data_IF_636972585094
#
_entry.id   IF_636972585094
#
_cell.length_a   1.000
_cell.length_b   1.000
_cell.length_c   1.000
_cell.angle_alpha   90.00
_cell.angle_beta   90.00
_cell.angle_gamma   90.00
#
_symmetry.space_group_name_H-M   'P 1'
#
loop_
_entity.id
_entity.type
_entity.pdbx_description
1 polymer ?
#
# COMPACT_ATOMS: atom_id res chain seq x y z
N UNK A 1 25.14 -5.61 -0.37
CA UNK A 1 23.82 -5.68 -0.12
C UNK A 1 23.38 -7.29 -0.65
N UNK A 2 23.62 -8.36 -0.70
CA UNK A 2 23.21 -9.68 -1.37
C UNK A 2 21.69 -10.01 -1.38
N UNK A 3 21.05 -10.49 -2.10
CA UNK A 3 19.55 -11.11 -2.37
C UNK A 3 19.39 -11.63 -0.84
N UNK A 4 19.74 -12.35 -0.70
CA UNK A 4 19.63 -13.40 1.29
C UNK A 4 18.97 -11.95 2.18
N UNK A 5 20.72 -11.07 2.36
CA UNK A 5 20.38 -9.77 3.09
C UNK A 5 19.08 -9.31 3.01
N UNK A 6 18.71 -8.73 1.69
CA UNK A 6 17.33 -7.98 1.04
C UNK A 6 16.47 -9.44 1.92
N UNK A 7 15.97 -10.11 1.30
CA UNK A 7 14.92 -10.87 2.08
C UNK A 7 14.65 -10.84 3.41
N UNK A 8 16.00 -10.66 3.76
CA UNK A 8 15.97 -10.82 5.33
C UNK A 8 15.33 -9.52 6.12
N UNK A 9 16.01 -8.52 5.26
CA UNK A 9 15.78 -7.23 5.91
C UNK A 9 14.61 -6.69 5.39
N UNK A 10 14.12 -6.94 4.47
CA UNK A 10 12.56 -7.37 3.75
C UNK A 10 11.47 -7.81 5.04
N UNK A 11 11.72 -8.69 5.45
CA UNK A 11 10.88 -9.75 6.26
C UNK A 11 10.76 -8.84 7.33
N UNK A 12 11.75 -8.14 8.23
CA UNK A 12 11.96 -7.59 9.13
C UNK A 12 11.35 -6.67 8.92
N UNK A 13 11.50 -6.00 7.97
CA UNK A 13 11.07 -4.17 7.93
C UNK A 13 9.56 -4.49 7.43
N UNK A 14 8.66 -5.39 6.97
CA UNK A 14 7.00 -5.75 6.62
C UNK A 14 6.76 -5.95 8.10
N UNK A 15 7.30 -6.49 8.81
CA UNK A 15 6.49 -7.33 10.20
C UNK A 15 6.58 -6.02 11.16
N UNK A 16 7.55 -4.97 11.14
CA UNK A 16 8.17 -3.89 11.97
C UNK A 16 6.55 -3.09 12.30
N UNK A 17 6.51 -3.05 13.88
CA UNK A 17 4.87 -2.48 14.34
C UNK A 17 3.73 -3.25 13.82
N UNK A 18 4.05 -4.20 13.16
CA UNK A 18 2.73 -5.27 13.55
C UNK A 18 2.80 -6.09 14.91
N UNK A 19 1.36 -5.33 15.22
CA UNK A 19 1.06 -6.29 16.55
C UNK A 19 1.56 -7.69 17.51
N UNK A 20 2.78 -7.51 17.64
CA UNK A 20 3.12 -8.91 17.81
C UNK A 20 1.94 -10.32 18.28
N UNK A 21 0.93 -10.14 19.24
CA UNK A 21 0.14 -10.75 20.31
C UNK A 21 -0.59 -11.10 19.54
N UNK A 22 -1.03 -11.04 18.46
CA UNK A 22 -2.32 -11.67 17.36
C UNK A 22 -1.71 -13.21 16.70
N UNK A 23 -2.85 -13.97 17.01
CA UNK A 23 -3.16 -15.48 16.14
C UNK A 23 -3.01 -15.03 14.64
N UNK A 24 -3.27 -13.50 14.16
CA UNK A 24 -3.33 -13.38 12.82
C UNK A 24 -1.38 -12.71 12.08
N UNK A 25 -1.60 -12.31 13.39
CA UNK A 25 -0.19 -11.29 13.08
C UNK A 25 0.86 -12.46 12.91
N UNK A 26 1.29 -13.69 13.74
CA UNK A 26 2.25 -14.35 13.84
C UNK A 26 1.97 -15.09 12.73
N UNK A 27 0.48 -15.99 12.14
CA UNK A 27 0.40 -16.32 10.93
C UNK A 27 1.14 -15.75 9.61
N UNK A 28 0.33 -14.27 9.86
CA UNK A 28 1.79 -13.29 8.14
C UNK A 28 2.54 -13.26 8.76
N UNK A 29 3.49 -13.41 9.74
CA UNK A 29 5.00 -12.88 9.89
C UNK A 29 5.18 -14.94 9.46
N UNK A 30 4.91 -15.91 10.05
CA UNK A 30 5.12 -17.06 9.49
C UNK A 30 5.21 -17.02 8.19
N UNK A 31 3.95 -16.76 7.35
CA UNK A 31 3.86 -16.63 5.95
C UNK A 31 4.36 -15.77 5.23
N UNK A 32 4.95 -14.83 5.27
CA UNK A 32 6.17 -14.19 4.94
C UNK A 32 7.42 -15.20 5.16
N UNK A 33 7.52 -15.54 6.03
CA UNK A 33 9.24 -15.94 6.29
C UNK A 33 9.31 -16.99 5.51
N UNK A 34 8.47 -18.08 5.38
CA UNK A 34 8.58 -18.92 4.39
C UNK A 34 8.37 -19.02 2.97
N UNK A 35 7.62 -17.33 2.64
CA UNK A 35 7.89 -17.41 1.35
C UNK A 35 8.56 -16.52 0.55
N UNK A 36 9.03 -15.75 1.72
CA UNK A 36 10.45 -15.01 1.09
C UNK A 36 11.76 -15.94 0.99
N UNK A 37 11.94 -16.76 1.98
CA UNK A 37 12.86 -17.94 2.26
C UNK A 37 13.23 -18.54 1.35
N UNK A 38 11.62 -19.08 0.54
CA UNK A 38 12.05 -19.86 -0.76
C UNK A 38 11.68 -19.14 -1.97
N UNK A 39 11.70 -17.91 -2.01
CA UNK A 39 12.11 -17.36 -3.27
C UNK A 39 12.94 -17.21 -3.80
N UNK A 40 13.68 -17.39 -4.98
CA UNK A 40 14.95 -17.47 -6.21
C UNK A 40 16.01 -17.74 -5.11
N UNK A 41 15.76 -19.11 -4.91
CA UNK A 41 17.11 -19.57 -3.77
C UNK A 41 18.59 -19.89 -4.48
N UNK A 42 18.14 -19.60 -6.40
CA UNK A 42 19.71 -19.65 -6.38
C UNK A 42 20.26 -18.36 -6.78
N UNK A 43 19.37 -17.32 -6.19
CA UNK A 43 20.00 -16.32 -6.30
C UNK A 43 20.30 -15.71 -5.03
N UNK A 44 20.56 -16.18 -4.18
CA UNK A 44 20.87 -16.21 -2.86
C UNK A 44 21.97 -14.94 -2.26
N UNK A 45 22.93 -15.37 -3.32
CA UNK A 45 24.37 -14.64 -3.04
C UNK A 45 24.70 -14.21 -4.34
N UNK A 46 23.36 -13.92 -5.00
CA UNK A 46 23.73 -12.52 -6.13
C UNK A 46 23.87 -11.24 -5.86
N UNK A 47 24.29 -10.27 -6.38
CA UNK A 47 24.09 -8.80 -6.30
C UNK A 47 22.58 -8.55 -6.37
N UNK A 48 22.36 -7.58 -5.32
CA UNK A 48 20.54 -7.45 -5.44
C UNK A 48 20.73 -6.37 -7.19
N UNK A 49 19.43 -6.54 -7.43
CA UNK A 49 18.85 -5.72 -8.76
C UNK A 49 17.86 -5.04 -8.71
N UNK A 50 17.21 -4.37 -9.28
CA UNK A 50 16.31 -4.02 -9.40
C UNK A 50 15.09 -4.65 -9.65
N UNK A 51 15.33 -5.49 -10.67
CA UNK A 51 14.49 -6.84 -11.52
C UNK A 51 14.16 -7.65 -10.24
N UNK A 52 15.21 -8.13 -9.32
CA UNK A 52 15.05 -9.22 -8.40
C UNK A 52 14.36 -8.37 -7.19
N UNK A 53 13.94 -6.91 -6.54
CA UNK A 53 13.49 -6.37 -6.11
C UNK A 53 12.06 -6.23 -6.45
N UNK A 54 12.06 -5.82 -7.83
CA UNK A 54 10.47 -5.79 -8.48
C UNK A 54 9.60 -7.69 -8.17
N UNK A 55 10.42 -8.43 -8.83
CA UNK A 55 9.95 -9.66 -8.59
C UNK A 55 9.52 -10.17 -7.62
N UNK A 56 10.42 -10.15 -6.43
CA UNK A 56 10.07 -10.79 -5.20
C UNK A 56 9.05 -9.65 -4.51
N UNK A 57 8.73 -8.66 -4.35
CA UNK A 57 7.70 -7.51 -4.25
C UNK A 57 6.21 -7.95 -4.33
N UNK A 58 6.24 -8.32 -5.89
CA UNK A 58 5.25 -8.91 -6.70
C UNK A 58 4.76 -10.16 -6.13
N UNK A 59 5.75 -11.10 -5.84
CA UNK A 59 5.27 -12.07 -5.18
C UNK A 59 4.78 -12.00 -3.79
N UNK A 60 5.12 -11.34 -3.01
CA UNK A 60 4.80 -11.19 -1.71
C UNK A 60 3.42 -9.98 -1.79
N UNK A 61 3.03 -9.60 -2.85
CA UNK A 61 1.66 -8.95 -3.45
C UNK A 61 0.69 -10.22 -3.46
N UNK A 62 0.94 -10.95 -4.20
CA UNK A 62 0.36 -12.28 -4.59
C UNK A 62 0.10 -13.32 -3.48
N UNK A 63 0.84 -13.22 -2.78
CA UNK A 63 1.07 -13.95 -1.91
C UNK A 63 -0.22 -13.43 -0.56
N UNK A 64 0.13 -11.95 -0.75
CA UNK A 64 -1.19 -11.44 0.73
C UNK A 64 -2.06 -11.29 -0.02
N UNK A 65 -2.81 -10.84 -1.31
CA UNK A 65 -3.74 -10.50 -2.24
C UNK A 65 -4.90 -11.89 -3.00
N UNK A 66 -3.56 -12.71 -4.30
CA UNK A 66 -4.09 -13.93 -4.86
C UNK A 66 -3.24 -14.41 -5.48
N UNK A 67 -2.89 -15.48 -4.46
CA UNK A 67 -1.97 -16.36 -4.43
C UNK A 67 -1.57 -17.34 -6.15
N UNK A 68 -2.79 -17.23 -7.06
CA UNK A 68 -3.05 -18.21 -7.82
C UNK A 68 -3.75 -16.88 -8.78
N UNK A 69 -3.37 -15.96 -8.77
CA UNK A 69 -4.12 -14.81 -9.58
C UNK A 69 -5.46 -14.80 -9.73
N UNK A 70 -6.54 -15.35 -9.34
CA UNK A 70 -7.59 -15.68 -9.89
C UNK A 70 -8.52 -15.63 -8.19
N UNK A 71 -8.18 -15.76 -7.33
CA UNK A 71 -8.71 -16.51 -5.86
C UNK A 71 -7.96 -15.92 -4.85
N UNK A 72 -9.07 -15.12 -3.81
CA UNK A 72 -8.11 -14.60 -2.42
C UNK A 72 -6.96 -15.70 -2.10
N UNK A 73 -6.24 -15.09 -1.80
CA UNK A 73 -5.01 -15.85 -0.76
C UNK A 73 -6.16 -16.81 0.52
N UNK A 74 -5.36 -17.43 1.08
CA UNK A 74 -5.92 -17.79 2.72
C UNK A 74 -5.43 -17.21 3.66
N UNK A 75 -4.42 -16.19 3.35
CA UNK A 75 -3.87 -15.26 4.14
C UNK A 75 -4.52 -13.92 4.00
N UNK A 76 -4.94 -13.95 2.78
CA UNK A 76 -5.89 -12.32 2.73
C UNK A 76 -7.29 -12.93 3.38
N UNK A 77 -8.10 -13.95 3.43
CA UNK A 77 -9.35 -14.24 3.68
C UNK A 77 -9.10 -14.20 5.63
N UNK A 78 -7.79 -14.56 5.78
CA UNK A 78 -7.13 -15.03 7.21
C UNK A 78 -7.61 -13.57 7.63
N UNK A 79 -6.83 -12.67 7.37
CA UNK A 79 -6.18 -11.30 8.05
C UNK A 79 -7.57 -10.38 7.94
N UNK A 80 -8.82 -10.58 6.87
CA UNK A 80 -10.05 -9.52 6.78
C UNK A 80 -10.95 -10.41 7.66
N UNK A 81 -11.31 -11.53 7.56
CA UNK A 81 -11.96 -12.13 8.41
C UNK A 81 -12.01 -11.78 9.95
N UNK A 82 -10.60 -11.61 10.26
CA UNK A 82 -10.62 -11.52 11.83
C UNK A 82 -10.99 -10.10 12.33
N UNK A 83 -10.74 -9.09 11.09
CA UNK A 83 -10.93 -7.93 11.23
C UNK A 83 -9.73 -6.74 11.77
N UNK A 84 -9.10 -7.19 10.87
CA UNK A 84 -7.57 -6.57 10.77
C UNK A 84 -7.09 -6.01 9.34
N UNK A 85 -8.30 -5.33 8.57
CA UNK A 85 -7.76 -4.32 7.28
C UNK A 85 -6.41 -4.04 7.37
N UNK A 86 -6.14 -3.39 8.38
CA UNK A 86 -5.46 -1.91 8.17
C UNK A 86 -4.18 -2.50 8.39
N UNK A 87 -3.44 -3.67 9.23
CA UNK A 87 -2.74 -4.36 9.25
C UNK A 87 -1.96 -4.81 7.67
N UNK A 88 -2.94 -5.50 6.82
CA UNK A 88 -2.34 -5.99 5.92
C UNK A 88 -2.53 -4.42 4.85
N UNK A 89 -3.60 -3.21 4.93
CA UNK A 89 -3.35 -2.64 3.89
C UNK A 89 -1.74 -1.62 4.16
N UNK A 90 -1.32 -1.33 5.85
CA UNK A 90 -0.23 -1.22 5.63
C UNK A 90 1.24 -1.97 5.36
N UNK A 91 1.14 -2.59 5.29
CA UNK A 91 1.91 -4.28 4.38
C UNK A 91 2.28 -3.74 2.89
N UNK A 92 0.91 -3.79 2.52
CA UNK A 92 0.84 -3.05 0.75
C UNK A 92 1.42 -1.94 0.74
N UNK A 93 1.25 -1.29 1.48
CA UNK A 93 1.71 -0.10 1.61
C UNK A 93 3.49 0.11 1.43
N UNK A 94 3.76 -0.72 2.25
CA UNK A 94 5.42 -0.66 2.58
C UNK A 94 5.78 -1.51 1.88
N UNK A 95 5.77 -2.22 1.03
CA UNK A 95 5.98 -2.91 -0.36
C UNK A 95 5.75 -2.12 -0.90
N UNK A 96 5.16 -1.19 -1.73
CA UNK A 96 5.27 -0.20 -2.61
C UNK A 96 6.06 1.10 -2.24
N UNK A 97 6.39 1.33 -1.36
CA UNK A 97 7.38 2.40 -0.24
C UNK A 97 8.76 1.86 -0.84
N UNK A 98 9.00 0.45 -0.64
CA UNK A 98 10.27 -0.06 -1.59
C UNK A 98 10.45 0.13 -2.49
N UNK A 99 9.39 -0.48 -3.36
CA UNK A 99 9.48 -0.56 -4.90
C UNK A 99 8.17 -0.19 -5.26
N UNK A 100 8.05 1.03 -5.88
CA UNK A 100 7.05 2.28 -6.41
C UNK A 100 6.40 1.13 -7.68
N UNK A 101 7.32 0.56 -8.25
CA UNK A 101 7.48 -0.16 -9.52
C UNK A 101 6.29 -1.65 -9.59
N UNK A 102 6.08 -2.02 -8.28
CA UNK A 102 5.15 -2.90 -8.21
C UNK A 102 3.88 -2.01 -7.96
N UNK A 103 3.65 -0.89 -7.72
CA UNK A 103 1.93 -0.49 -7.52
C UNK A 103 1.15 -0.87 -8.20
N UNK A 104 1.30 -0.87 -9.92
CA UNK A 104 0.53 -1.30 -10.66
C UNK A 104 0.47 -2.86 -11.04
N UNK A 105 1.03 -3.47 -10.06
CA UNK A 105 1.15 -4.60 -10.11
C UNK A 105 -0.24 -4.82 -8.90
N UNK A 106 0.23 -4.38 -7.71
CA UNK A 106 -1.02 -4.19 -6.70
C UNK A 106 -1.76 -3.81 -7.16
N UNK A 107 -2.47 -2.96 -7.97
CA UNK A 107 -3.61 -2.16 -8.58
C UNK A 107 -4.67 -3.43 -9.22
N UNK A 108 -3.68 -4.32 -10.04
CA UNK A 108 -4.15 -5.27 -10.75
C UNK A 108 -4.93 -6.48 -10.08
N UNK A 109 -3.63 -6.68 -8.81
CA UNK A 109 -4.19 -7.64 -7.53
C UNK A 109 -4.81 -7.34 -7.22
N UNK A 110 -5.69 -5.79 -6.51
CA UNK A 110 -6.85 -5.44 -6.20
C UNK A 110 -8.07 -5.63 -7.33
N UNK A 111 -7.96 -5.65 -8.67
CA UNK A 111 -9.05 -5.09 -9.36
C UNK A 111 -9.35 -6.73 -9.95
N UNK A 112 -8.61 -7.30 -9.91
CA UNK A 112 -8.90 -9.36 -9.55
C UNK A 112 -9.69 -9.70 -8.23
N UNK A 113 -9.13 -8.87 -7.45
CA UNK A 113 -9.87 -9.29 -6.01
C UNK A 113 -11.51 -8.91 -5.74
N UNK A 114 -11.42 -6.95 -6.43
CA UNK A 114 -12.79 -6.81 -6.56
C UNK A 114 -13.59 -7.59 -7.56
N UNK A 115 -13.29 -7.98 -8.89
CA UNK A 115 -13.94 -8.88 -9.58
C UNK A 115 -14.49 -10.21 -9.49
N UNK A 116 -13.61 -10.83 -8.34
CA UNK A 116 -14.08 -12.05 -7.77
C UNK A 116 -15.26 -11.84 -6.29
N UNK A 117 -15.33 -11.03 -5.57
CA UNK A 117 -16.18 -10.54 -4.91
C UNK A 117 -17.57 -9.86 -5.25
N UNK A 118 -17.49 -9.05 -6.95
CA UNK A 118 -18.69 -8.72 -7.33
C UNK A 118 -19.93 -9.58 -7.42
N UNK A 119 -19.18 -10.60 -7.39
CA UNK A 119 -20.41 -11.92 -7.94
C UNK A 119 -20.97 -12.50 -6.61
N UNK A 120 -20.53 -12.04 -5.32
CA UNK A 120 -21.26 -12.38 -4.02
C UNK A 120 -22.27 -11.48 -3.34
N UNK A 121 -23.07 -11.58 -2.43
CA UNK A 121 -23.52 -10.83 -1.62
C UNK A 121 -23.28 -9.89 -0.81
N UNK A 122 -24.05 -8.84 -0.77
CA UNK A 122 -22.97 -7.70 0.09
C UNK A 122 -23.07 -8.47 1.20
N UNK A 123 -23.83 -8.81 1.92
CA UNK A 123 -23.99 -9.26 3.25
C UNK A 123 -22.29 -10.13 3.91
N UNK A 124 -22.11 -10.96 2.65
CA UNK A 124 -21.13 -11.61 2.64
C UNK A 124 -19.52 -11.03 2.38
N UNK A 125 -19.57 -10.19 2.27
CA UNK A 125 -18.35 -9.10 1.96
C UNK A 125 -17.66 -7.73 2.91
N UNK A 126 -18.72 -8.01 3.84
CA UNK A 126 -18.35 -6.78 4.77
C UNK A 126 -16.87 -6.48 4.86
N UNK A 127 -16.45 -7.36 5.26
CA UNK A 127 -15.43 -7.76 5.02
C UNK A 127 -13.96 -7.18 4.74
N UNK A 128 -14.16 -7.02 3.02
CA UNK A 128 -13.74 -6.90 1.82
C UNK A 128 -13.77 -5.64 1.67
N UNK A 129 -15.30 -5.34 1.47
CA UNK A 129 -15.62 -3.49 1.70
C UNK A 129 -14.89 -2.78 2.08
N UNK A 130 -14.76 -2.93 3.54
CA UNK A 130 -14.02 -2.10 4.62
C UNK A 130 -12.54 -2.02 4.26
N UNK A 131 -11.78 -3.35 3.89
CA UNK A 131 -10.18 -3.29 3.33
C UNK A 131 -9.85 -2.45 2.30
N UNK A 132 -11.35 -2.57 1.47
CA UNK A 132 -11.17 -1.39 0.07
C UNK A 132 -11.41 0.22 0.41
N UNK A 133 -12.36 0.21 1.42
CA UNK A 133 -12.32 1.70 1.76
C UNK A 133 -11.08 2.11 2.47
N UNK A 134 -10.52 1.41 3.40
CA UNK A 134 -9.33 1.54 4.37
C UNK A 134 -7.87 1.75 3.04
N UNK A 135 -7.92 0.96 2.48
CA UNK A 135 -7.05 0.54 1.47
C UNK A 135 -7.34 1.67 0.49
N UNK A 136 -8.65 2.85 -0.16
CA UNK A 136 -8.48 4.09 -0.87
C UNK A 136 -8.06 4.82 -0.07
N UNK A 137 -8.48 5.02 1.26
CA UNK A 137 -7.88 6.15 1.85
C UNK A 137 -6.14 6.22 2.08
N UNK A 138 -5.87 4.90 2.65
CA UNK A 138 -4.33 5.09 2.66
C UNK A 138 -3.64 5.86 1.61
N UNK A 139 -4.08 4.35 0.19
CA UNK A 139 -3.09 4.65 -0.93
C UNK A 139 -3.46 5.94 -1.54
N UNK A 140 -4.54 6.59 -1.25
CA UNK A 140 -4.91 8.28 -1.39
C UNK A 140 -3.56 9.19 -0.90
N UNK A 141 -3.72 9.11 0.15
CA UNK A 141 -3.62 10.15 1.21
C UNK A 141 -1.17 9.60 0.92
N UNK A 142 -1.08 8.88 0.54
CA UNK A 142 0.44 8.06 -0.25
C UNK A 142 0.50 8.62 -1.55
N UNK A 143 -0.75 9.37 -2.51
CA UNK A 143 -0.07 9.73 -4.01
C UNK A 143 0.37 10.78 -3.98
N UNK A 144 1.79 10.59 -4.12
CA UNK A 144 3.13 11.55 -3.70
C UNK A 144 2.75 12.41 -5.20
N UNK A 145 1.78 12.65 -5.93
CA UNK A 145 1.22 13.79 -6.37
C UNK A 145 0.36 14.22 -6.42
N UNK A 146 -0.38 14.02 -5.28
CA UNK A 146 -1.47 14.66 -5.15
C UNK A 146 -1.15 15.41 -3.84
N UNK A 147 -1.70 16.61 -3.92
CA UNK A 147 -1.62 17.98 -2.72
C UNK A 147 -2.65 18.06 -2.68
N UNK A 148 -3.16 18.04 -0.97
CA UNK A 148 -4.23 17.90 -0.15
C UNK A 148 -4.25 20.15 0.39
N UNK A 149 -5.67 20.27 0.26
CA UNK A 149 -5.63 21.98 0.48
C UNK A 149 -7.07 21.63 1.36
N UNK A 150 -7.16 22.19 2.49
CA UNK A 150 -7.82 22.43 3.34
C UNK A 150 -8.78 23.79 2.43
N UNK A 151 -9.77 23.85 2.05
CA UNK A 151 -10.23 25.26 1.63
C UNK A 151 -11.48 25.74 2.64
N UNK A 152 -11.64 26.85 3.36
CA UNK A 152 -12.12 27.64 4.05
C UNK A 152 -13.76 28.01 3.25
N UNK A 153 -14.69 26.96 3.21
CA UNK A 153 -16.18 27.75 2.55
C UNK A 153 -17.07 28.78 3.19
N UNK A 154 -16.73 29.13 4.16
CA UNK A 154 -17.02 30.61 4.54
C UNK A 154 -16.14 31.73 5.22
N UNK A 155 -16.94 32.81 4.53
CA UNK A 155 -15.69 33.79 5.42
C UNK A 155 -16.87 34.33 6.78
N UNK A 156 -16.16 33.45 7.23
CA UNK A 156 -16.92 34.38 8.80
C UNK A 156 -15.85 35.51 9.39
N UNK A 157 -16.30 36.49 9.33
CA UNK A 157 -15.67 37.90 10.47
C UNK A 157 -15.07 36.76 11.01
N UNK A 158 -13.50 37.70 11.62
CA UNK A 158 -12.72 37.01 12.93
C UNK A 158 -13.52 37.67 14.11
N UNK A 159 -14.05 36.31 14.81
CA UNK A 159 -14.50 37.09 16.45
C UNK A 159 -13.40 36.52 17.01
N UNK A 160 -12.59 37.06 18.27
CA UNK A 160 -11.33 36.38 19.21
C UNK A 160 -11.44 35.51 19.78
N UNK A 161 -12.47 34.84 19.39
CA UNK A 161 -12.89 33.22 20.32
C UNK A 161 -13.32 32.19 19.67
N UNK A 162 -13.11 32.17 18.56
CA UNK A 162 -14.07 31.26 17.78
C UNK A 162 -13.70 29.89 17.79
N UNK A 163 -13.87 28.85 17.96
CA UNK A 163 -13.61 27.28 18.46
C UNK A 163 -13.17 26.99 16.60
N UNK A 164 -12.18 26.37 16.52
CA UNK A 164 -11.41 25.85 15.29
C UNK A 164 -13.22 24.67 14.68
N UNK A 165 -14.08 25.35 13.84
CA UNK A 165 -15.05 24.45 13.49
C UNK A 165 -14.78 24.00 11.62
N UNK A 166 -14.75 23.04 12.05
CA UNK A 166 -14.07 22.16 11.18
C UNK A 166 -15.11 21.98 9.98
N UNK A 167 -16.51 22.15 10.35
CA UNK A 167 -17.58 21.83 9.42
C UNK A 167 -17.07 23.11 8.39
N UNK A 168 -16.29 23.81 8.30
CA UNK A 168 -16.63 25.06 7.45
C UNK A 168 -15.75 24.59 6.35
N UNK A 169 -15.10 23.98 6.50
CA UNK A 169 -13.34 23.13 5.58
C UNK A 169 -13.81 21.97 4.99
N UNK A 170 -13.82 22.20 3.44
CA UNK A 170 -14.00 20.71 2.85
C UNK A 170 -11.88 20.47 2.20
N UNK A 171 -11.52 19.62 2.04
CA UNK A 171 -10.69 18.63 1.47
C UNK A 171 -11.05 18.80 0.03
N UNK A 172 -9.85 19.23 -0.93
CA UNK A 172 -9.51 19.03 -2.37
C UNK A 172 -8.00 18.59 -2.23
N UNK A 173 -8.26 17.74 -3.40
CA UNK A 173 -6.97 17.24 -4.15
C UNK A 173 -6.82 17.80 -5.29
N UNK A 174 -5.59 17.92 -5.93
CA UNK A 174 -5.07 18.36 -6.86
C UNK A 174 -3.85 17.45 -7.29
N UNK A 175 -3.69 17.81 -8.35
CA UNK A 175 -2.69 16.81 -8.66
C UNK A 175 -1.09 17.91 -8.88
N UNK A 176 0.15 17.66 -8.51
CA UNK A 176 1.01 18.58 -8.58
C UNK A 176 1.55 19.34 -9.78
N UNK A 177 1.27 20.25 -9.58
CA UNK A 177 1.35 20.55 -11.47
C UNK A 177 3.11 20.68 -11.69
N UNK A 178 3.73 20.16 -13.02
CA UNK A 178 4.71 19.52 -13.60
C UNK A 178 5.55 20.96 -13.37
N UNK A 179 6.32 21.21 -12.92
CA UNK A 179 7.48 22.42 -12.85
C UNK A 179 8.22 21.82 -13.38
N UNK A 180 8.22 22.90 -14.67
CA UNK A 180 9.43 22.47 -15.92
C UNK A 180 10.38 23.42 -15.94
N UNK A 181 11.84 22.51 -15.76
CA UNK A 181 12.90 23.65 -15.12
C UNK A 181 13.11 24.85 -16.56
N UNK A 182 12.87 25.70 -15.76
CA UNK A 182 13.37 26.74 -16.37
C UNK A 182 14.51 27.55 -17.47
N UNK A 183 13.98 27.12 -19.21
CA UNK A 183 15.35 27.11 -19.97
C UNK A 183 16.24 27.99 -19.67
N UNK A 184 17.48 27.51 -19.23
CA UNK A 184 18.48 28.63 -18.96
C UNK A 184 18.35 29.41 -20.43
N UNK A 185 18.59 31.28 -20.49
CA UNK A 185 18.80 32.25 -21.51
C UNK A 185 20.28 31.29 -22.50
N UNK A 186 19.87 31.10 -23.71
CA UNK A 186 21.13 31.28 -24.74
C UNK A 186 22.10 32.51 -24.40
N UNK A 187 23.03 31.71 -23.57
CA UNK A 187 24.05 32.87 -23.60
C UNK A 187 24.54 33.27 -25.40
N UNK A 188 24.07 34.40 -25.75
CA UNK A 188 24.73 35.06 -26.91
C UNK A 188 26.61 35.51 -26.77
N UNK A 189 27.13 34.55 -27.44
CA UNK A 189 28.49 35.51 -27.67
C UNK A 189 29.13 34.48 -28.61
#
# INVERSE_FOLDING_TARGET
MNYKEFKQSLQKYLVFSVEQHSDDAIALQSKLAEKLDSLYLDYESAPLSDALILRTCNRIIETLTTENRKEPSQLFILLLSQGNPMTLVIVLLKIVLICNASRSHLEAQIATLIRHYEQLSEQDCGWVINFLEIFNVTFAIHAENVQYNLVKMQRQEASPQAKLNLDHYRIFSQMKPIIRPKSEPESSS
#
